data_IF_159177517279
#
_entry.id   IF_159177517279
#
_cell.length_a   1.000
_cell.length_b   1.000
_cell.length_c   1.000
_cell.angle_alpha   90.00
_cell.angle_beta   90.00
_cell.angle_gamma   90.00
#
_symmetry.space_group_name_H-M   'P 1'
#
loop_
_entity.id
_entity.type
_entity.pdbx_description
1 polymer ?
#
# COMPACT_ATOMS: atom_id res chain seq x y z
N UNK A 1 -15.40 4.50 -23.69
CA UNK A 1 -14.93 5.41 -22.81
C UNK A 1 -13.44 4.34 -21.76
N UNK A 2 -11.88 5.13 -22.31
CA UNK A 2 -11.11 4.25 -21.66
C UNK A 2 -10.89 4.31 -20.15
N UNK A 3 -11.31 3.29 -19.47
CA UNK A 3 -10.81 3.50 -17.87
C UNK A 3 -9.48 3.65 -17.56
N UNK A 4 -8.77 4.70 -16.46
CA UNK A 4 -7.17 4.62 -16.72
C UNK A 4 -7.08 4.28 -15.08
N UNK A 5 -6.55 3.61 -14.52
CA UNK A 5 -5.90 3.19 -13.52
C UNK A 5 -4.12 3.88 -13.14
N UNK A 6 -4.02 3.77 -11.42
CA UNK A 6 -3.33 4.20 -11.22
C UNK A 6 -2.37 3.16 -10.76
N UNK A 7 -0.73 2.72 -11.65
CA UNK A 7 -0.08 1.58 -11.69
C UNK A 7 1.04 1.68 -11.20
N UNK A 8 1.61 2.92 -10.93
CA UNK A 8 2.88 3.21 -10.02
C UNK A 8 2.70 4.17 -8.60
N UNK A 9 3.48 3.74 -7.71
CA UNK A 9 3.41 4.39 -6.54
C UNK A 9 3.92 6.05 -7.15
N UNK A 10 4.81 6.46 -7.96
CA UNK A 10 4.81 7.56 -8.64
C UNK A 10 4.03 8.55 -9.24
N UNK A 11 2.77 8.13 -9.56
CA UNK A 11 1.30 8.22 -10.22
C UNK A 11 0.60 8.50 -8.84
N UNK A 12 -0.10 7.21 -8.15
CA UNK A 12 -0.91 7.15 -7.20
C UNK A 12 -0.96 8.09 -5.96
N UNK A 13 -1.75 8.80 -5.52
CA UNK A 13 -1.89 10.52 -4.57
C UNK A 13 -1.79 9.44 -3.76
N UNK A 14 -0.74 10.07 -2.46
CA UNK A 14 -0.87 9.75 -1.15
C UNK A 14 -2.46 9.15 -0.84
N UNK A 15 -3.38 10.65 -0.31
CA UNK A 15 -4.60 10.22 -0.02
C UNK A 15 -5.21 8.91 -1.28
N UNK A 16 -5.23 8.74 -2.11
CA UNK A 16 -6.02 7.45 -2.89
C UNK A 16 -5.19 6.25 -2.23
N UNK A 17 -3.85 6.02 -2.07
CA UNK A 17 -3.72 4.83 -1.29
C UNK A 17 -3.73 4.78 0.05
N UNK A 18 -3.66 5.47 0.44
CA UNK A 18 -4.57 5.67 2.39
C UNK A 18 -5.85 4.97 2.09
N UNK A 19 -6.89 5.83 1.76
CA UNK A 19 -7.85 5.22 1.48
C UNK A 19 -8.22 3.75 0.61
N UNK A 20 -7.72 3.43 -0.05
CA UNK A 20 -7.51 2.20 -0.80
C UNK A 20 -6.95 0.57 0.28
N UNK A 21 -6.31 1.12 0.89
CA UNK A 21 -5.85 0.36 2.24
C UNK A 21 -6.46 0.45 3.77
N UNK A 22 -7.29 1.42 3.62
CA UNK A 22 -8.51 2.30 4.69
C UNK A 22 -9.69 1.57 4.40
N UNK A 23 -10.19 1.03 3.06
CA UNK A 23 -11.54 0.68 2.88
C UNK A 23 -11.66 -0.45 2.41
N UNK A 24 -10.45 -0.97 1.35
CA UNK A 24 -10.55 -1.80 0.69
C UNK A 24 -11.22 -1.67 -0.65
N UNK A 25 -11.54 -0.47 -1.42
CA UNK A 25 -12.16 0.15 -1.87
C UNK A 25 -11.24 0.55 -3.34
N UNK A 26 -11.32 -0.48 -4.54
CA UNK A 26 -10.94 -0.31 -5.51
C UNK A 26 -11.38 0.96 -6.70
N UNK A 27 -12.12 1.64 -6.30
CA UNK A 27 -12.45 2.75 -7.15
C UNK A 27 -11.10 3.83 -6.41
N UNK A 28 -10.61 3.84 -5.56
CA UNK A 28 -9.21 4.66 -5.33
C UNK A 28 -8.23 4.45 -6.56
N UNK A 29 -8.59 3.27 -7.31
CA UNK A 29 -7.00 3.02 -8.34
C UNK A 29 -7.17 3.99 -9.74
N UNK A 30 -8.57 4.40 -9.53
CA UNK A 30 -9.03 5.01 -10.83
C UNK A 30 -8.20 6.55 -10.68
N UNK A 31 -8.24 7.00 -11.83
CA UNK A 31 -7.25 8.12 -12.09
C UNK A 31 -8.22 9.29 -12.32
N UNK A 32 -8.73 9.42 -13.06
CA UNK A 32 -10.05 10.19 -13.19
C UNK A 32 -11.39 9.63 -12.08
N UNK A 33 -11.97 10.83 -11.05
CA UNK A 33 -12.68 10.54 -9.85
C UNK A 33 -14.19 10.54 -10.81
N UNK A 34 -14.20 10.65 -12.42
CA UNK A 34 -15.94 10.79 -12.70
C UNK A 34 -16.00 9.39 -12.75
N UNK A 35 -14.88 8.89 -13.34
CA UNK A 35 -15.16 7.23 -13.52
C UNK A 35 -14.87 6.28 -12.76
N UNK A 36 -15.09 6.48 -10.58
CA UNK A 36 -14.86 5.51 -9.87
C UNK A 36 -16.16 5.01 -9.88
N UNK A 37 -17.31 4.80 -10.33
CA UNK A 37 -18.50 4.17 -10.38
C UNK A 37 -18.65 3.24 -11.60
N UNK A 38 -17.71 3.58 -12.39
CA UNK A 38 -17.80 2.57 -13.78
C UNK A 38 -17.56 1.08 -13.48
N UNK A 39 -17.78 0.27 -14.46
CA UNK A 39 -17.94 -1.36 -14.18
C UNK A 39 -16.57 -1.58 -14.66
N UNK A 40 -15.08 -2.00 -13.65
CA UNK A 40 -14.10 -2.29 -14.24
C UNK A 40 -13.59 -3.78 -14.24
N UNK A 41 -13.19 -4.18 -15.49
CA UNK A 41 -12.57 -5.42 -15.24
C UNK A 41 -11.67 -5.34 -13.84
N UNK A 42 -11.82 -6.88 -13.77
CA UNK A 42 -11.05 -7.63 -12.56
C UNK A 42 -9.89 -7.28 -12.51
N UNK A 43 -9.27 -8.13 -14.09
CA UNK A 43 -7.81 -8.13 -14.68
C UNK A 43 -6.94 -6.89 -14.37
N UNK A 44 -8.29 -5.98 -14.73
CA UNK A 44 -7.49 -4.56 -14.78
C UNK A 44 -7.07 -4.32 -13.50
N UNK A 45 -8.05 -4.07 -12.35
CA UNK A 45 -8.04 -3.90 -10.79
C UNK A 45 -6.70 -4.28 -9.97
N UNK A 46 -6.51 -6.22 -10.76
CA UNK A 46 -5.52 -6.88 -9.66
C UNK A 46 -4.36 -6.42 -10.63
N UNK A 47 -3.93 -5.99 -11.89
CA UNK A 47 -2.68 -5.77 -12.54
C UNK A 47 -2.39 -4.59 -12.06
N UNK A 48 -3.67 -3.02 -11.94
CA UNK A 48 -3.22 -2.24 -11.31
C UNK A 48 -2.31 -1.92 -9.71
N UNK A 49 -3.05 -3.13 -9.52
CA UNK A 49 -3.30 -3.18 -7.61
C UNK A 49 -1.63 -4.07 -7.54
N UNK A 50 -1.34 -5.02 -7.92
CA UNK A 50 0.13 -5.49 -7.64
C UNK A 50 0.86 -4.47 -8.43
N UNK A 51 0.77 -4.22 -9.34
CA UNK A 51 1.89 -3.19 -9.74
C UNK A 51 2.17 -2.16 -8.96
N UNK A 52 1.55 -1.66 -8.07
CA UNK A 52 1.79 -0.42 -7.31
C UNK A 52 2.09 -1.32 -6.13
N UNK A 53 1.40 -2.42 -5.09
CA UNK A 53 2.22 -3.26 -4.41
C UNK A 53 3.54 -3.66 -4.42
N UNK A 54 3.93 -4.49 -5.72
CA UNK A 54 5.29 -4.65 -5.77
C UNK A 54 6.28 -3.09 -5.76
N UNK A 55 6.27 -1.92 -6.40
CA UNK A 55 6.42 -0.46 -6.12
C UNK A 55 6.91 -0.50 -4.92
N UNK A 56 6.00 -0.86 -3.74
CA UNK A 56 5.99 -0.05 -2.63
C UNK A 56 6.92 -1.35 -2.01
N UNK A 57 6.70 -2.43 -2.01
CA UNK A 57 7.40 -3.45 -1.50
C UNK A 57 9.25 -3.15 -1.75
N UNK A 58 9.50 -2.75 -2.70
CA UNK A 58 10.78 -2.31 -3.57
C UNK A 58 11.20 -1.12 -2.34
N UNK A 59 9.98 -0.10 -2.65
CA UNK A 59 10.41 1.09 -1.87
C UNK A 59 10.47 1.11 -0.45
N UNK A 60 10.33 0.21 0.71
CA UNK A 60 9.73 -0.12 2.07
C UNK A 60 10.70 -0.82 2.36
N UNK A 61 11.74 -2.04 1.94
CA UNK A 61 12.35 -3.29 1.84
C UNK A 61 10.97 -4.43 2.84
N UNK A 62 10.10 -4.12 2.67
CA UNK A 62 8.78 -4.73 2.95
C UNK A 62 8.56 -5.98 2.39
N UNK A 63 9.33 -6.67 1.59
CA UNK A 63 9.15 -7.84 0.46
C UNK A 63 8.63 -9.21 1.05
N UNK A 64 9.06 -9.78 2.35
CA UNK A 64 8.44 -10.84 2.83
C UNK A 64 6.73 -10.79 2.82
N UNK A 65 6.52 -9.74 3.40
CA UNK A 65 4.80 -9.57 4.04
C UNK A 65 4.21 -9.30 2.44
N UNK A 66 4.53 -8.76 1.52
CA UNK A 66 4.26 -8.70 0.07
C UNK A 66 4.37 -9.59 -0.74
N UNK A 67 5.21 -10.36 -0.52
CA UNK A 67 5.17 -11.71 -1.52
C UNK A 67 4.27 -12.60 -0.75
N UNK A 68 3.70 -12.98 0.66
CA UNK A 68 2.73 -13.32 1.28
C UNK A 68 1.59 -13.20 0.94
N UNK A 69 1.28 -11.70 0.83
CA UNK A 69 0.15 -11.28 0.57
C UNK A 69 -0.42 -11.38 -1.12
N UNK A 70 0.81 -11.57 -2.18
CA UNK A 70 0.69 -11.66 -3.26
C UNK A 70 0.54 -13.19 -3.31
N UNK A 71 1.14 -14.15 -3.04
CA UNK A 71 1.14 -15.35 -3.13
C UNK A 71 -0.65 -16.05 -2.75
N UNK A 72 -1.11 -14.88 -1.71
CA UNK A 72 -2.57 -15.67 -1.43
C UNK A 72 -3.38 -14.92 -2.11
N UNK A 73 -3.18 -13.86 -2.77
CA UNK A 73 -3.59 -13.06 -3.92
C UNK A 73 -4.09 -14.24 -5.64
N UNK A 74 -3.12 -14.65 -5.36
CA UNK A 74 -2.52 -15.59 -6.67
C UNK A 74 -3.72 -16.92 -6.77
N UNK A 75 -3.22 -17.41 -5.52
CA UNK A 75 -4.53 -18.62 -4.87
C UNK A 75 -5.70 -18.51 -4.99
N UNK A 76 -6.17 -17.30 -4.35
CA UNK A 76 -7.35 -16.72 -4.54
C UNK A 76 -8.15 -16.98 -5.89
N UNK A 77 -7.25 -15.85 -6.66
CA UNK A 77 -7.67 -16.00 -8.15
C UNK A 77 -7.41 -17.67 -8.47
N UNK A 78 -6.77 -18.46 -8.63
CA UNK A 78 -6.67 -19.53 -9.08
C UNK A 78 -8.20 -20.78 -8.43
N UNK A 79 -8.30 -20.49 -7.33
CA UNK A 79 -9.49 -20.98 -6.80
C UNK A 79 -10.97 -20.29 -7.14
N UNK A 80 -11.15 -19.12 -8.09
CA UNK A 80 -12.19 -18.31 -7.83
C UNK A 80 -12.15 -18.89 -9.28
N UNK A 81 -11.70 -19.19 -10.35
CA UNK A 81 -11.42 -19.48 -11.82
C UNK A 81 -12.00 -21.17 -11.83
N UNK A 82 -11.60 -21.77 -10.68
CA UNK A 82 -12.15 -23.42 -10.20
C UNK A 82 -13.59 -22.96 -10.19
N UNK A 83 -13.97 -22.54 -9.12
CA UNK A 83 -15.32 -22.60 -8.80
C UNK A 83 -16.12 -22.03 -9.78
N UNK A 84 -15.49 -20.96 -10.93
CA UNK A 84 -16.54 -20.44 -12.13
C UNK A 84 -16.31 -21.48 -12.95
N UNK A 85 -15.65 -22.58 -13.00
CA UNK A 85 -15.58 -23.73 -14.18
C UNK A 85 -16.36 -24.84 -13.21
N UNK A 86 -16.99 -24.90 -12.28
CA UNK A 86 -18.17 -25.66 -11.26
C UNK A 86 -17.48 -26.51 -10.43
N UNK A 87 -16.31 -26.47 -9.81
CA UNK A 87 -15.66 -27.04 -8.92
C UNK A 87 -15.81 -26.17 -7.36
N UNK A 88 -17.14 -26.35 -6.94
CA UNK A 88 -17.57 -26.07 -6.36
C UNK A 88 -17.05 -26.21 -4.57
N UNK A 89 -16.15 -27.08 -4.49
CA UNK A 89 -15.72 -27.32 -3.49
C UNK A 89 -14.29 -26.17 -3.11
N UNK A 90 -13.94 -25.61 -4.18
CA UNK A 90 -12.94 -24.42 -4.30
C UNK A 90 -13.24 -23.14 -3.92
N UNK A 91 -14.39 -23.19 -3.41
CA UNK A 91 -15.31 -21.74 -2.59
C UNK A 91 -14.99 -22.10 -1.09
N UNK A 92 -14.56 -23.20 -0.41
CA UNK A 92 -13.71 -22.67 1.26
C UNK A 92 -12.65 -22.98 0.57
N UNK A 93 -11.52 -22.58 -0.32
CA UNK A 93 -10.06 -22.13 0.06
C UNK A 93 -10.22 -20.52 -0.54
N UNK A 94 -11.72 -19.76 -1.38
CA UNK A 94 -11.29 -19.21 -1.52
C UNK A 94 -11.82 -17.97 -0.29
N UNK A 95 -12.98 -18.65 0.61
CA UNK A 95 -13.03 -18.37 1.70
C UNK A 95 -11.82 -18.20 2.58
N UNK A 96 -11.46 -19.40 2.82
CA UNK A 96 -9.53 -19.02 3.59
C UNK A 96 -8.68 -18.13 3.39
N UNK A 97 -8.48 -17.75 1.87
CA UNK A 97 -7.34 -17.00 1.31
C UNK A 97 -8.02 -15.89 1.85
N UNK A 98 -9.32 -15.21 1.44
CA UNK A 98 -9.83 -13.95 1.95
C UNK A 98 -9.94 -13.32 3.42
N UNK A 99 -10.38 -14.93 4.55
CA UNK A 99 -9.48 -14.32 6.08
C UNK A 99 -8.21 -14.25 5.89
N UNK A 100 -7.49 -14.70 5.22
CA UNK A 100 -5.89 -14.97 5.55
C UNK A 100 -5.40 -13.61 5.05
N UNK A 101 -5.80 -12.95 3.86
CA UNK A 101 -5.80 -11.91 3.08
C UNK A 101 -6.46 -10.47 4.16
N UNK A 102 -7.20 -10.55 4.79
CA UNK A 102 -7.53 -10.03 5.89
C UNK A 102 -6.80 -9.55 6.96
N UNK A 103 -6.74 -10.95 7.60
CA UNK A 103 -5.63 -11.09 8.49
C UNK A 103 -4.15 -10.33 8.56
N UNK A 104 -3.54 -10.20 6.96
CA UNK A 104 -2.56 -9.47 6.54
C UNK A 104 -2.63 -8.55 6.16
N UNK A 105 -3.56 -8.14 6.02
CA UNK A 105 -4.27 -6.64 5.15
C UNK A 105 -4.59 -5.87 6.65
N UNK A 106 -4.87 -6.13 7.31
CA UNK A 106 -5.55 -5.93 8.58
C UNK A 106 -4.03 -4.62 8.96
N UNK A 107 -5.43 -3.39 9.21
CA UNK A 107 -4.09 -2.45 9.64
C UNK A 107 -3.41 -2.62 11.34
N UNK A 108 -2.25 -2.51 10.95
CA UNK A 108 -1.87 -2.35 12.77
C UNK A 108 -2.89 -1.93 13.93
N UNK A 109 -3.20 -2.27 14.43
CA UNK A 109 -4.62 -1.95 15.41
C UNK A 109 -4.40 -0.11 16.30
N UNK A 110 -2.68 0.00 16.45
CA UNK A 110 -2.33 0.90 16.38
C UNK A 110 -1.53 2.04 15.43
N UNK A 111 -1.52 1.79 14.34
CA UNK A 111 -0.91 2.23 13.15
C UNK A 111 -2.00 3.67 12.38
N UNK A 112 -2.01 5.01 12.95
CA UNK A 112 -2.90 5.71 12.94
C UNK A 112 -2.02 6.59 11.61
N UNK A 113 -2.24 6.73 10.36
CA UNK A 113 -1.43 7.22 9.08
C UNK A 113 -1.68 8.72 9.39
N UNK A 114 -2.12 9.24 9.94
CA UNK A 114 -2.79 10.86 10.68
C UNK A 114 -1.60 10.91 11.13
N UNK A 115 -1.76 10.55 12.53
CA UNK A 115 -0.33 10.86 13.56
C UNK A 115 0.94 10.59 12.76
N UNK A 116 0.58 9.07 12.07
CA UNK A 116 2.33 8.89 11.35
C UNK A 116 2.68 10.08 10.60
N UNK A 117 1.81 10.51 9.50
CA UNK A 117 2.41 11.70 8.69
C UNK A 117 2.63 12.93 10.01
N UNK A 118 1.85 13.44 10.36
CA UNK A 118 1.98 14.23 11.68
C UNK A 118 3.51 14.62 12.18
N UNK A 119 3.59 13.14 12.46
CA UNK A 119 5.15 13.29 13.21
C UNK A 119 6.11 13.44 12.07
N UNK A 120 5.89 12.53 10.60
CA UNK A 120 6.94 12.78 9.64
C UNK A 120 7.30 14.27 9.25
N UNK A 121 6.15 15.10 9.28
CA UNK A 121 5.65 16.67 8.76
C UNK A 121 6.18 17.27 10.45
N UNK A 122 6.12 16.99 11.22
CA UNK A 122 7.37 17.60 12.29
C UNK A 122 8.66 17.44 12.24
N UNK A 123 8.83 16.72 11.53
CA UNK A 123 10.62 16.13 11.40
C UNK A 123 10.73 17.30 10.29
N UNK A 124 10.23 17.38 8.91
CA UNK A 124 10.22 17.51 7.39
C UNK A 124 10.22 19.58 7.54
N UNK A 125 9.28 19.82 8.35
CA UNK A 125 9.39 20.93 8.42
C UNK A 125 8.60 21.54 7.40
N UNK A 126 7.92 20.61 6.42
CA UNK A 126 7.01 21.05 5.60
C UNK A 126 5.79 20.52 5.21
N UNK A 127 4.46 21.66 5.10
CA UNK A 127 3.03 20.56 5.05
C UNK A 127 2.98 19.73 4.00
N UNK A 128 2.92 17.79 4.41
CA UNK A 128 2.59 17.36 3.91
C UNK A 128 1.15 17.38 3.48
N UNK A 129 0.88 17.60 2.29
CA UNK A 129 -0.55 17.28 1.54
C UNK A 129 -0.76 16.06 0.18
N UNK A 130 -1.75 15.20 1.22
CA UNK A 130 -1.64 13.81 0.40
C UNK A 130 -2.14 13.82 -0.18
N UNK A 131 -3.12 14.89 -1.15
CA UNK A 131 -4.01 15.08 -2.44
C UNK A 131 -3.19 15.77 -3.43
N UNK A 132 -2.17 15.92 -3.21
CA UNK A 132 -1.36 16.46 -3.82
C UNK A 132 0.58 16.19 -4.52
N UNK A 133 0.42 15.30 -3.20
CA UNK A 133 1.69 14.67 -3.37
C UNK A 133 0.99 13.16 -3.64
N UNK A 134 2.31 11.96 -4.57
CA UNK A 134 2.21 10.84 -4.61
C UNK A 134 2.80 9.90 -3.64
N UNK A 135 2.39 8.83 -3.33
CA UNK A 135 3.01 8.22 -2.56
C UNK A 135 4.35 7.66 -2.55
N UNK A 136 5.01 8.00 -3.85
CA UNK A 136 6.70 7.59 -3.94
C UNK A 136 7.40 8.93 -3.08
N UNK A 137 6.62 10.34 -3.48
CA UNK A 137 6.85 11.68 -3.12
C UNK A 137 7.22 11.57 -0.90
N UNK A 138 6.14 11.28 -0.86
CA UNK A 138 6.14 10.63 0.54
C UNK A 138 7.00 9.72 1.20
N UNK A 139 6.94 8.40 0.14
CA UNK A 139 8.33 7.26 1.13
C UNK A 139 10.07 7.83 0.99
N UNK A 140 10.03 9.18 0.22
CA UNK A 140 11.41 9.95 0.30
C UNK A 140 11.65 10.75 1.28
N UNK A 141 10.07 11.17 1.69
CA UNK A 141 10.58 12.16 2.95
C UNK A 141 10.59 11.51 3.83
N UNK A 142 9.97 10.63 4.15
CA UNK A 142 10.11 9.39 5.19
C UNK A 142 11.81 8.64 5.35
N UNK A 143 11.94 8.67 4.01
CA UNK A 143 13.86 7.87 4.52
C UNK A 143 14.64 8.58 4.83
N UNK A 144 14.56 10.66 4.10
CA UNK A 144 14.95 11.30 4.39
C UNK A 144 15.34 11.93 6.14
N UNK A 145 13.90 11.93 6.65
CA UNK A 145 13.35 11.91 7.89
C UNK A 145 13.99 10.79 8.80
N UNK A 146 14.20 9.78 8.71
CA UNK A 146 14.98 8.24 8.72
C UNK A 146 16.80 8.49 9.18
N UNK A 147 16.92 8.90 8.00
CA UNK A 147 18.29 9.04 8.03
C UNK A 147 19.05 10.24 8.75
N UNK A 148 17.71 11.36 9.13
CA UNK A 148 18.29 12.49 9.91
C UNK A 148 18.44 12.30 11.43
N UNK A 149 17.48 11.24 12.23
CA UNK A 149 17.39 10.08 12.71
C UNK A 149 18.18 9.81 13.16
N UNK A 150 18.51 9.01 12.35
CA UNK A 150 19.47 7.94 12.65
C UNK A 150 21.33 8.87 12.73
N UNK A 151 21.51 9.52 11.97
CA UNK A 151 22.79 10.78 12.16
C UNK A 151 23.02 11.17 13.39
N UNK A 152 21.58 11.79 13.63
CA UNK A 152 21.67 12.60 15.00
C UNK A 152 22.00 11.63 15.96
N UNK A 153 21.50 10.59 16.30
CA UNK A 153 21.52 9.25 17.33
C UNK A 153 23.32 8.81 17.62
N UNK A 154 23.74 8.82 16.19
CA UNK A 154 24.91 8.30 16.16
C UNK A 154 26.06 9.67 16.74
N UNK A 155 25.83 10.82 16.38
CA UNK A 155 26.10 11.86 16.88
C UNK A 155 26.60 12.06 18.10
N UNK A 156 25.11 12.20 18.98
CA UNK A 156 24.70 12.11 20.38
C UNK A 156 25.52 10.80 21.26
N UNK A 157 25.61 9.62 20.34
CA UNK A 157 26.49 8.27 21.30
C UNK A 157 27.99 8.69 21.07
N UNK A 158 28.47 9.46 20.38
CA UNK A 158 29.70 9.90 19.92
C UNK A 158 30.65 10.69 20.91
N UNK A 159 29.52 11.92 21.34
CA UNK A 159 29.98 12.66 22.54
C UNK A 159 29.73 12.25 24.03
N UNK A 160 29.50 11.26 24.35
CA UNK A 160 29.51 10.07 25.38
C UNK A 160 30.99 10.12 26.48
N UNK A 161 32.20 9.83 25.77
CA UNK A 161 33.46 9.40 25.83
C UNK A 161 34.52 10.45 26.01
N UNK A 162 34.32 11.04 26.49
CA UNK A 162 35.25 12.33 27.07
C UNK A 162 34.70 12.89 28.52
N UNK A 163 35.04 12.12 29.41
CA UNK A 163 35.63 12.47 30.67
C UNK A 163 36.23 11.89 31.27
#
# INVERSE_FOLDING_TARGET
>A
MKIELYKSIREIPLFNWEKLNETGDYKFLVKDKRNRFAKLKQEQIEEAYFSLHDEYADATDSHDRMIRIHDLMVRRIEARERVGAGEVHFKNFVDAYDSELEQLMKPNENYDPIKSRMRIQQHYGQPIKPKEITLYEYLMIVKVVEEDIQTKNQNNNGKGNIE
#
